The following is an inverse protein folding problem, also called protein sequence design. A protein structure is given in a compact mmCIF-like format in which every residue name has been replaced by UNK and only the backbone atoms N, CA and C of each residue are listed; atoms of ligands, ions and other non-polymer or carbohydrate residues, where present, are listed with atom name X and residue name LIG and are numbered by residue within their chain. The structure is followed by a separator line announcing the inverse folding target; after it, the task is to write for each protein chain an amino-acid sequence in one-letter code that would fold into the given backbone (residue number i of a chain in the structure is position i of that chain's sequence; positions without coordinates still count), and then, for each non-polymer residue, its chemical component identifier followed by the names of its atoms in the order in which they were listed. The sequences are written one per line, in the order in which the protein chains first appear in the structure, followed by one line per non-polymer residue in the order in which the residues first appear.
data_IF_284050682285
#
_entry.id   IF_284050682285
#
_cell.length_a   1.000
_cell.length_b   1.000
_cell.length_c   1.000
_cell.angle_alpha   90.00
_cell.angle_beta   90.00
_cell.angle_gamma   90.00
#
_symmetry.space_group_name_H-M   'P 1'
#
loop_
_entity.id
_entity.type
_entity.pdbx_description
1 polymer ?
#
# COMPACT_ATOMS: atom_id res chain seq x y z
N UNK A 1 15.70 19.50 -4.89
CA UNK A 1 16.22 18.49 -6.03
C UNK A 1 15.93 17.11 -5.33
N UNK A 2 14.69 16.32 -5.37
CA UNK A 2 14.27 14.88 -5.18
C UNK A 2 13.12 14.47 -6.19
N UNK A 3 13.12 14.80 -7.20
CA UNK A 3 12.55 14.52 -8.38
C UNK A 3 12.21 13.06 -8.59
N UNK A 4 13.53 12.69 -8.80
CA UNK A 4 13.91 11.73 -8.62
C UNK A 4 13.06 10.29 -8.24
N UNK A 5 13.31 10.24 -7.10
CA UNK A 5 12.68 9.12 -5.96
C UNK A 5 11.27 9.24 -6.08
N UNK A 6 10.49 10.63 -6.64
CA UNK A 6 9.22 10.95 -6.30
C UNK A 6 8.63 9.93 -7.43
N UNK A 7 9.22 9.91 -8.76
CA UNK A 7 9.23 9.95 -10.07
C UNK A 7 9.24 8.63 -10.17
N UNK A 8 9.85 7.55 -9.67
CA UNK A 8 10.48 5.83 -9.58
C UNK A 8 9.64 5.58 -8.86
N UNK A 9 8.77 6.32 -7.64
CA UNK A 9 8.32 5.64 -6.70
C UNK A 9 6.71 5.57 -7.68
N UNK A 10 6.41 6.85 -8.29
CA UNK A 10 4.93 6.79 -8.73
C UNK A 10 5.14 5.73 -10.13
N UNK A 11 5.99 5.45 -11.07
CA UNK A 11 5.89 4.59 -11.92
C UNK A 11 6.57 2.94 -11.27
N UNK A 12 6.98 2.92 -10.59
CA UNK A 12 6.84 1.11 -9.75
C UNK A 12 6.03 1.08 -8.88
N UNK A 13 5.07 2.20 -8.60
CA UNK A 13 3.30 1.71 -8.06
C UNK A 13 2.55 1.62 -9.12
N UNK A 14 2.35 2.59 -9.70
CA UNK A 14 1.74 2.39 -10.83
C UNK A 14 1.62 1.16 -11.61
N UNK A 15 2.63 0.65 -12.07
CA UNK A 15 3.03 -0.57 -12.79
C UNK A 15 2.55 -1.79 -11.90
N UNK A 16 3.11 -1.50 -10.34
CA UNK A 16 2.81 -2.89 -9.65
C UNK A 16 1.35 -2.88 -9.77
N UNK A 17 0.22 -1.96 -10.05
CA UNK A 17 -1.39 -2.29 -9.96
C UNK A 17 -1.40 -3.09 -11.30
N UNK A 18 -0.94 -2.88 -12.00
CA UNK A 18 -1.44 -3.54 -13.76
C UNK A 18 -0.69 -4.79 -13.47
N UNK A 19 0.54 -5.02 -13.47
CA UNK A 19 0.87 -6.18 -13.00
C UNK A 19 -0.07 -7.32 -11.80
N UNK A 20 0.04 -6.73 -10.98
CA UNK A 20 -1.41 -6.94 -9.60
C UNK A 20 -2.33 -7.86 -10.61
N UNK A 21 -3.03 -7.25 -11.47
CA UNK A 21 -4.14 -7.53 -12.45
C UNK A 21 -4.11 -8.32 -13.09
N UNK A 22 -2.82 -8.74 -14.17
CA UNK A 22 -2.24 -9.95 -15.09
C UNK A 22 -1.54 -10.42 -14.20
N UNK A 23 -1.47 -10.49 -12.72
CA UNK A 23 -0.94 -11.97 -12.21
C UNK A 23 -2.01 -12.94 -12.00
N UNK A 24 -3.47 -11.76 -11.54
CA UNK A 24 -4.85 -12.49 -11.40
C UNK A 24 -5.20 -13.20 -12.46
N UNK A 25 -4.47 -13.26 -13.66
CA UNK A 25 -5.22 -13.54 -14.69
C UNK A 25 -4.69 -15.21 -14.61
N UNK A 26 -3.34 -15.18 -13.78
CA UNK A 26 -2.69 -16.62 -13.86
C UNK A 26 -2.52 -17.18 -12.73
N UNK A 27 -2.99 -16.99 -11.86
CA UNK A 27 -3.02 -17.55 -10.55
C UNK A 27 -4.16 -16.90 -9.10
N UNK A 28 -4.52 -17.63 -8.34
CA UNK A 28 -5.40 -17.06 -7.25
C UNK A 28 -5.08 -15.93 -6.24
N UNK A 29 -5.38 -15.07 -5.88
CA UNK A 29 -5.17 -14.01 -5.22
C UNK A 29 -4.12 -14.42 -3.74
N UNK A 30 -3.96 -15.96 -2.91
CA UNK A 30 -3.54 -16.33 -2.08
C UNK A 30 -2.00 -16.65 -2.57
N UNK A 31 -2.33 -17.23 -3.77
CA UNK A 31 -0.87 -17.97 -4.42
C UNK A 31 0.13 -16.68 -5.15
N UNK A 32 -0.75 -15.87 -5.34
CA UNK A 32 0.47 -14.62 -6.05
C UNK A 32 0.88 -13.70 -4.74
N UNK A 33 0.03 -13.43 -4.20
CA UNK A 33 0.37 -13.12 -2.75
C UNK A 33 1.62 -13.55 -2.20
N UNK A 34 1.40 -15.11 -1.73
CA UNK A 34 2.15 -15.60 -0.98
C UNK A 34 3.56 -15.73 -1.98
N UNK A 35 3.69 -16.01 -3.28
CA UNK A 35 4.89 -16.03 -3.99
C UNK A 35 5.84 -14.56 -3.97
N UNK A 36 4.87 -13.34 -4.07
CA UNK A 36 5.02 -12.28 -3.71
C UNK A 36 5.77 -11.63 -2.66
N UNK A 37 5.40 -12.12 -1.22
CA UNK A 37 5.90 -11.76 -0.31
C UNK A 37 6.94 -12.45 0.44
N UNK A 38 7.07 -13.98 -0.56
CA UNK A 38 8.42 -15.23 0.10
C UNK A 38 9.53 -14.44 -0.95
N UNK A 39 9.17 -13.58 -1.64
CA UNK A 39 10.34 -12.97 -2.69
C UNK A 39 10.95 -11.70 -1.79
N UNK A 40 9.91 -10.77 -1.49
CA UNK A 40 10.09 -9.52 -0.54
C UNK A 40 10.83 -10.43 0.73
N UNK A 41 10.69 -11.06 1.08
CA UNK A 41 10.98 -12.01 2.72
C UNK A 41 12.49 -12.52 2.39
N UNK A 42 13.19 -13.05 1.22
CA UNK A 42 14.18 -13.56 0.81
C UNK A 42 14.85 -12.11 0.49
N UNK A 43 14.57 -11.34 -0.17
CA UNK A 43 15.02 -10.17 -0.38
C UNK A 43 16.30 -8.91 0.95
N UNK A 44 14.69 -9.02 1.49
CA UNK A 44 14.91 -8.69 2.79
C UNK A 44 16.09 -9.02 3.67
N UNK A 45 16.62 -10.95 3.79
CA UNK A 45 16.79 -11.15 4.25
C UNK A 45 18.36 -11.01 3.65
N UNK A 46 18.49 -10.79 2.80
CA UNK A 46 19.67 -11.01 1.65
C UNK A 46 20.41 -9.41 2.57
N UNK A 47 19.20 -8.62 2.32
CA UNK A 47 20.09 -7.01 2.66
C UNK A 47 20.03 -6.60 4.16
N UNK A 48 19.26 -7.14 4.47
CA UNK A 48 19.42 -7.15 6.45
C UNK A 48 20.29 -7.44 7.23
N UNK A 49 21.34 -8.16 6.21
CA UNK A 49 22.26 -8.51 6.85
C UNK A 49 23.90 -7.53 7.91
N UNK A 50 23.09 -6.77 8.06
CA UNK A 50 24.10 -5.22 8.75
C UNK A 50 24.05 -5.41 10.24
N UNK A 51 24.98 -4.71 11.16
CA UNK A 51 24.99 -5.02 12.67
C UNK A 51 24.30 -4.72 13.35
N UNK A 52 22.75 -3.83 12.86
CA UNK A 52 21.93 -3.43 13.52
C UNK A 52 21.10 -4.33 13.98
N UNK A 53 20.83 -5.71 14.14
CA UNK A 53 19.57 -6.69 14.67
C UNK A 53 18.64 -6.71 13.64
N UNK A 54 18.22 -7.24 13.53
CA UNK A 54 16.66 -7.59 12.96
C UNK A 54 15.08 -7.08 13.43
N UNK A 55 15.35 -7.01 14.65
CA UNK A 55 14.12 -7.23 15.56
C UNK A 55 13.80 -6.14 16.23
N UNK A 56 12.30 -5.40 16.13
CA UNK A 56 12.18 -4.46 17.01
C UNK A 56 12.68 -4.30 18.15
N UNK A 57 12.73 -3.58 18.97
CA UNK A 57 12.91 -3.54 20.16
C UNK A 57 12.06 -3.99 21.26
N UNK A 58 13.19 -4.36 22.01
CA UNK A 58 12.07 -5.95 23.27
C UNK A 58 11.53 -4.96 24.02
N UNK A 59 10.33 -5.55 23.56
CA UNK A 59 8.57 -4.90 24.32
C UNK A 59 7.80 -4.80 23.17
N UNK A 60 8.00 -3.95 21.88
CA UNK A 60 7.31 -3.70 21.14
C UNK A 60 7.25 -4.12 19.76
N UNK A 61 7.59 -5.49 19.98
CA UNK A 61 7.61 -6.18 18.77
C UNK A 61 6.10 -7.15 18.85
N UNK A 62 5.02 -7.36 19.85
CA UNK A 62 3.99 -8.13 19.54
C UNK A 62 3.04 -6.45 18.60
N UNK A 63 3.47 -5.48 18.68
CA UNK A 63 2.81 -4.50 18.53
C UNK A 63 2.83 -4.24 17.04
N UNK A 64 4.23 -3.96 16.99
CA UNK A 64 5.04 -4.32 15.17
C UNK A 64 4.26 -5.68 14.18
N UNK A 65 4.41 -6.31 15.24
CA UNK A 65 3.76 -8.30 14.35
C UNK A 65 2.47 -7.58 13.83
N UNK A 66 1.69 -7.12 14.78
CA UNK A 66 0.08 -7.19 14.71
C UNK A 66 -0.12 -5.88 13.46
N UNK A 67 0.75 -5.05 13.35
CA UNK A 67 0.28 -3.78 12.49
C UNK A 67 0.77 -4.36 11.43
N UNK A 68 2.20 -5.59 11.62
CA UNK A 68 2.44 -5.62 9.91
C UNK A 68 1.15 -7.12 9.56
N UNK A 69 0.64 -7.71 10.38
CA UNK A 69 0.44 -8.44 10.03
C UNK A 69 -1.15 -7.89 9.23
N UNK A 70 -1.53 -6.79 9.95
CA UNK A 70 -2.53 -5.66 9.43
C UNK A 70 -2.42 -4.88 8.48
N UNK A 71 -1.44 -5.02 7.80
CA UNK A 71 -0.58 -3.92 6.51
C UNK A 71 -0.30 -4.80 5.55
N UNK A 72 0.09 -5.55 5.35
CA UNK A 72 0.95 -6.31 4.65
C UNK A 72 -0.06 -7.83 4.34
N UNK A 73 -0.43 -8.18 5.75
CA UNK A 73 -1.10 -9.47 5.21
C UNK A 73 -2.85 -8.67 4.81
N UNK A 74 -3.79 -8.24 5.79
CA UNK A 74 -5.14 -7.64 5.85
C UNK A 74 -5.13 -6.79 4.69
N UNK A 75 -4.50 -5.90 4.43
CA UNK A 75 -4.99 -5.05 3.85
C UNK A 75 -4.48 -5.22 1.89
N UNK A 76 -3.40 -5.92 2.11
CA UNK A 76 -3.17 -6.71 0.72
C UNK A 76 -4.38 -7.95 0.33
N UNK A 77 -4.70 -8.50 1.31
CA UNK A 77 -5.58 -9.75 0.97
C UNK A 77 -6.93 -8.66 -0.02
N UNK A 78 -6.85 -8.12 1.19
CA UNK A 78 -8.38 -6.98 0.66
C UNK A 78 -8.76 -6.32 -0.48
N UNK A 79 -7.26 -5.96 -0.84
CA UNK A 79 -6.79 -5.28 -2.25
C UNK A 79 -6.86 -5.80 -3.35
N UNK A 80 -6.19 -7.57 -3.66
CA UNK A 80 -6.01 -8.57 -4.11
C UNK A 80 -7.54 -9.16 -4.03
N UNK A 81 -8.38 -9.83 -3.43
CA UNK A 81 -9.29 -9.92 -3.30
C UNK A 81 -10.64 -9.18 -3.98
N UNK A 82 -10.51 -8.02 -3.67
CA UNK A 82 -11.39 -7.06 -4.47
C UNK A 82 -10.98 -6.88 -6.08
N UNK A 83 -9.65 -7.09 -6.48
CA UNK A 83 -9.68 -7.08 -7.70
C UNK A 83 -10.36 -8.59 -8.62
N UNK A 84 -10.32 -9.47 -7.99
CA UNK A 84 -10.73 -10.61 -8.24
C UNK A 84 -11.81 -10.47 -8.74
N UNK A 85 -12.88 -9.85 -7.70
CA UNK A 85 -14.20 -10.03 -7.65
C UNK A 85 -14.62 -8.65 -8.60
N UNK A 86 -13.62 -8.15 -9.39
CA UNK A 86 -13.73 -7.75 -10.81
C UNK A 86 -13.49 -6.13 -10.38
N UNK A 87 -13.06 -5.33 -9.29
CA UNK A 87 -12.65 -4.37 -9.17
C UNK A 87 -11.34 -3.75 -9.77
N UNK A 88 -11.52 -3.13 -11.31
CA UNK A 88 -10.20 -2.08 -11.83
C UNK A 88 -9.16 -1.95 -10.79
N UNK A 89 -8.28 -1.79 -11.14
CA UNK A 89 -6.78 -0.85 -10.44
C UNK A 89 -7.64 0.56 -10.20
N UNK A 90 -8.45 0.79 -11.36
CA UNK A 90 -8.35 2.28 -11.34
C UNK A 90 -9.63 2.57 -10.06
N UNK A 91 -10.89 1.62 -10.45
CA UNK A 91 -11.93 1.61 -9.23
C UNK A 91 -11.10 1.94 -7.61
N UNK A 92 -10.07 0.91 -7.67
CA UNK A 92 -9.72 1.07 -6.42
C UNK A 92 -8.82 1.95 -6.22
N UNK A 93 -7.86 2.47 -6.91
CA UNK A 93 -7.42 3.65 -6.68
C UNK A 93 -7.80 4.76 -6.25
N UNK A 94 -8.96 4.92 -6.91
CA UNK A 94 -10.17 6.03 -6.38
C UNK A 94 -10.51 5.75 -5.04
N UNK A 95 -11.04 4.28 -4.94
CA UNK A 95 -11.71 4.24 -3.47
C UNK A 95 -10.47 4.45 -2.21
N UNK A 96 -9.19 3.88 -2.65
CA UNK A 96 -8.04 4.08 -1.86
C UNK A 96 -7.72 5.51 -1.53
N UNK A 97 -7.99 6.38 -2.95
CA UNK A 97 -7.97 7.82 -2.69
C UNK A 97 -8.53 8.58 -1.48
N UNK A 98 -9.40 7.97 -0.57
CA UNK A 98 -9.91 8.18 0.73
C UNK A 98 -9.32 8.35 1.32
N UNK A 99 -8.27 7.29 1.50
CA UNK A 99 -7.73 7.14 3.08
C UNK A 99 -6.73 8.56 3.47
N UNK A 100 -6.09 9.54 2.72
CA UNK A 100 -5.62 10.74 3.08
C UNK A 100 -6.65 10.94 3.69
N UNK A 101 -8.04 11.68 3.22
CA UNK A 101 -9.37 11.88 4.30
C UNK A 101 -9.34 11.41 5.57
N UNK A 102 -9.57 10.62 5.42
CA UNK A 102 -9.54 9.64 6.83
C UNK A 102 -8.71 9.50 7.46
N UNK A 103 -7.47 9.50 7.15
CA UNK A 103 -6.43 10.00 8.26
C UNK A 103 -6.20 11.52 8.45
N UNK A 104 -6.91 12.48 7.98
CA UNK A 104 -6.91 13.71 8.44
C UNK A 104 -7.57 13.79 9.36
N UNK A 105 -9.12 13.28 9.49
CA UNK A 105 -10.03 13.38 10.16
C UNK A 105 -9.87 12.98 11.17
N UNK A 106 -9.22 11.45 11.01
CA UNK A 106 -9.29 10.88 12.82
C UNK A 106 -8.02 10.80 13.45
N UNK A 107 -7.13 11.65 12.50
CA UNK A 107 -5.56 11.95 13.52
C UNK A 107 -5.57 13.61 14.01
N UNK A 108 -5.92 14.42 13.06
CA UNK A 108 -5.90 15.69 13.49
C UNK A 108 -7.09 16.22 14.00
N UNK A 109 -6.93 16.81 15.21
CA UNK A 109 -8.17 17.43 16.43
C UNK A 109 -8.86 18.43 15.42
N UNK A 110 -7.75 19.53 14.65
CA UNK A 110 -8.07 20.96 13.97
C UNK A 110 -7.03 20.41 12.87
N UNK A 111 -7.71 20.87 11.41
CA UNK A 111 -7.22 20.66 10.19
C UNK A 111 -7.55 22.30 9.49
N UNK A 112 -6.96 22.96 8.43
CA UNK A 112 -7.22 23.79 7.64
C UNK A 112 -8.51 23.75 6.64
N UNK A 113 -9.35 24.27 6.53
CA UNK A 113 -10.48 23.43 5.66
C UNK A 113 -9.78 24.01 3.85
N UNK A 114 -8.77 24.91 3.78
CA UNK A 114 -7.92 24.89 2.23
C UNK A 114 -7.54 23.13 2.29
N UNK A 115 -6.99 22.42 3.47
CA UNK A 115 -6.28 21.33 3.08
C UNK A 115 -7.27 20.17 2.92
N UNK A 116 -8.18 20.21 3.46
CA UNK A 116 -9.32 19.15 3.44
C UNK A 116 -9.93 19.62 1.56
N UNK A 117 -10.34 20.91 1.34
CA UNK A 117 -10.75 21.23 -0.27
C UNK A 117 -9.06 20.99 -1.12
N UNK A 118 -8.11 20.64 -0.88
CA UNK A 118 -7.50 19.96 -1.73
C UNK A 118 -7.37 18.63 -1.82
N UNK A 119 -7.37 18.32 -0.59
CA UNK A 119 -7.79 16.54 -0.34
C UNK A 119 -8.82 16.28 -1.19
N UNK A 120 -9.85 16.51 -1.23
CA UNK A 120 -11.33 16.71 -2.10
C UNK A 120 -11.26 16.85 -3.52
N UNK A 121 -10.63 17.81 -3.63
CA UNK A 121 -10.55 17.92 -5.41
C UNK A 121 -9.48 17.09 -5.71
N UNK A 122 -8.00 16.73 -5.04
CA UNK A 122 -7.05 15.66 -5.73
C UNK A 122 -7.92 14.59 -5.98
N UNK A 123 -9.07 14.09 -4.93
CA UNK A 123 -9.75 13.03 -5.16
C UNK A 123 -10.72 12.66 -6.23
N UNK A 124 -11.31 13.87 -6.54
CA UNK A 124 -12.37 14.35 -7.40
C UNK A 124 -11.71 14.31 -8.75
N UNK A 125 -10.07 14.84 -8.98
CA UNK A 125 -9.24 14.32 -10.22
C UNK A 125 -9.22 12.89 -10.08
N UNK A 126 -8.78 12.03 -9.51
CA UNK A 126 -8.59 10.79 -9.38
C UNK A 126 -10.07 9.97 -9.91
N UNK A 127 -11.29 10.56 -9.32
CA UNK A 127 -12.13 9.98 -9.80
C UNK A 127 -12.83 10.49 -11.34
N UNK A 128 -12.04 11.31 -12.07
CA UNK A 128 -12.43 11.58 -13.41
C UNK A 128 -11.48 10.87 -14.26
N UNK A 129 -10.25 10.03 -13.69
CA UNK A 129 -9.60 9.39 -15.15
C UNK A 129 -9.75 8.18 -15.08
#
# INVERSE_FOLDING_TARGET
MHVMPTALFVLLWSSGAIFSRWGLNHASPFVFLALRFTVALVLLALLGRGPRGWLPERGTRARVAGTGLLLVGGYSNAYFLAMDHGLTPGALATVLGVQPIATLVLQERRFPLGRLAGLLLALAGLALV
#
